data_IF_352647157358
#
_entry.id   IF_352647157358
#
_cell.length_a   1.000
_cell.length_b   1.000
_cell.length_c   1.000
_cell.angle_alpha   90.00
_cell.angle_beta   90.00
_cell.angle_gamma   90.00
#
_symmetry.space_group_name_H-M   'P 1'
#
loop_
_entity.id
_entity.type
_entity.pdbx_description
1 polymer ?
#
# COMPACT_ATOMS: atom_id res chain seq x y z
N UNK A 1 4.76 -13.52 -6.26
CA UNK A 1 4.27 -12.10 -6.89
C UNK A 1 5.61 -11.80 -7.90
N UNK A 2 5.61 -11.14 -9.29
CA UNK A 2 6.45 -11.14 -9.65
C UNK A 2 6.82 -9.87 -9.02
N UNK A 3 8.06 -8.91 -9.15
CA UNK A 3 8.85 -7.85 -9.03
C UNK A 3 8.88 -6.98 -9.89
N UNK A 4 8.60 -5.79 -10.33
CA UNK A 4 8.83 -5.33 -11.39
C UNK A 4 9.91 -4.21 -10.75
N UNK A 5 11.05 -4.26 -11.82
CA UNK A 5 12.80 -3.70 -11.20
C UNK A 5 12.69 -2.61 -12.49
N UNK A 6 12.83 -1.56 -12.38
CA UNK A 6 13.20 -0.63 -13.34
C UNK A 6 14.75 0.07 -12.94
N UNK A 7 15.82 -0.02 -13.64
CA UNK A 7 16.99 0.30 -14.29
C UNK A 7 17.60 1.28 -14.88
N UNK A 8 16.86 2.85 -14.61
CA UNK A 8 17.32 3.85 -15.06
C UNK A 8 18.52 4.18 -14.88
N UNK A 9 19.89 4.54 -15.63
CA UNK A 9 21.66 4.42 -15.78
C UNK A 9 21.79 4.18 -14.67
N UNK A 10 22.02 4.53 -13.18
CA UNK A 10 22.89 4.32 -12.23
C UNK A 10 21.97 3.94 -10.96
N UNK A 11 20.74 3.23 -11.24
CA UNK A 11 19.51 3.21 -10.32
C UNK A 11 19.05 1.68 -10.46
N UNK A 12 18.85 0.81 -9.44
CA UNK A 12 18.12 -0.15 -9.80
C UNK A 12 16.39 0.24 -8.73
N UNK A 13 15.17 0.30 -9.45
CA UNK A 13 14.28 0.29 -8.13
C UNK A 13 13.18 -0.57 -8.32
N UNK A 14 12.82 -0.91 -7.49
CA UNK A 14 11.81 -1.85 -7.32
C UNK A 14 10.45 -1.48 -6.96
N UNK A 15 9.26 -1.72 -7.80
CA UNK A 15 8.06 -1.19 -8.04
C UNK A 15 7.29 -1.64 -7.08
N UNK A 16 6.92 -0.77 -5.98
CA UNK A 16 5.98 -1.49 -4.70
C UNK A 16 4.67 -0.74 -5.58
N UNK A 17 3.51 -2.08 -5.82
CA UNK A 17 2.03 -1.14 -6.40
C UNK A 17 1.28 -2.77 -5.74
N UNK A 18 0.07 -1.92 -5.06
CA UNK A 18 -1.26 -3.18 -5.26
C UNK A 18 -2.15 -2.07 -5.30
N UNK A 19 -3.49 -2.83 -5.07
CA UNK A 19 -5.14 -2.57 -4.64
C UNK A 19 -5.28 -3.23 -3.56
N UNK A 20 -6.10 -2.50 -2.23
CA UNK A 20 -6.29 -3.11 -1.34
C UNK A 20 -7.37 -2.90 -1.08
N UNK A 21 -8.12 -3.70 -0.49
CA UNK A 21 -9.55 -3.70 -0.42
C UNK A 21 -10.31 -4.55 0.70
N UNK A 22 -11.54 -3.97 1.31
CA UNK A 22 -11.96 -4.77 2.27
C UNK A 22 -13.33 -5.19 2.36
N UNK A 23 -13.74 -5.64 2.13
CA UNK A 23 -15.47 -6.05 1.95
C UNK A 23 -16.22 -6.66 2.68
N UNK A 24 -15.54 -6.62 4.15
CA UNK A 24 -16.27 -7.51 5.04
C UNK A 24 -15.19 -8.23 6.09
N UNK A 25 -14.09 -8.86 5.15
CA UNK A 25 -13.67 -10.36 5.46
C UNK A 25 -12.04 -10.25 6.04
N UNK A 26 -12.03 -8.67 6.03
CA UNK A 26 -10.83 -7.98 6.43
C UNK A 26 -10.19 -7.48 5.25
N UNK A 27 -9.45 -6.52 5.70
CA UNK A 27 -8.32 -5.88 4.30
C UNK A 27 -7.33 -6.86 3.77
N UNK A 28 -7.26 -6.81 2.05
CA UNK A 28 -6.59 -8.08 1.20
C UNK A 28 -6.34 -7.26 -0.12
N UNK A 29 -5.26 -7.69 -0.35
CA UNK A 29 -4.49 -7.42 -1.72
C UNK A 29 -5.26 -8.02 -2.83
N UNK A 30 -5.68 -7.01 -3.68
CA UNK A 30 -6.76 -7.64 -4.96
C UNK A 30 -5.77 -7.99 -5.81
N UNK A 31 -5.68 -9.13 -6.32
CA UNK A 31 -5.14 -10.03 -7.62
C UNK A 31 -6.04 -10.42 -8.22
N UNK A 32 -6.56 -10.35 -8.94
CA UNK A 32 -7.55 -10.90 -9.93
C UNK A 32 -7.05 -10.60 -11.74
N UNK A 33 -8.18 -10.56 -12.85
CA UNK A 33 -7.28 -10.30 -14.28
C UNK A 33 -7.23 -9.45 -14.28
N UNK A 34 -8.16 -8.13 -13.08
CA UNK A 34 -7.67 -7.18 -14.10
C UNK A 34 -6.20 -5.74 -12.90
N UNK A 35 -6.19 -6.48 -11.62
CA UNK A 35 -5.24 -6.20 -10.74
C UNK A 35 -3.94 -7.00 -10.47
N UNK A 36 -2.84 -6.81 -10.88
CA UNK A 36 -1.72 -7.36 -10.15
C UNK A 36 -0.54 -6.97 -9.25
N UNK A 37 -0.73 -7.01 -7.96
CA UNK A 37 0.77 -6.41 -7.31
C UNK A 37 1.58 -6.78 -8.16
N UNK A 38 2.66 -5.64 -7.48
CA UNK A 38 4.41 -5.47 -7.75
C UNK A 38 4.72 -5.38 -6.43
N UNK A 39 5.93 -6.64 -6.04
CA UNK A 39 6.91 -6.28 -5.28
C UNK A 39 6.11 -6.32 -3.77
N UNK A 40 4.56 -6.05 -3.26
CA UNK A 40 3.91 -6.49 -2.13
C UNK A 40 3.34 -8.28 -2.17
N UNK A 41 3.46 -8.47 -0.93
CA UNK A 41 3.34 -10.17 -0.67
C UNK A 41 2.34 -10.29 -0.06
N UNK A 42 1.93 -9.29 1.25
CA UNK A 42 0.40 -9.03 2.16
C UNK A 42 0.70 -8.21 2.61
N UNK A 43 -0.05 -8.04 3.04
CA UNK A 43 -1.31 -7.36 4.11
C UNK A 43 -1.72 -7.44 5.48
N UNK A 44 -1.60 -7.04 6.24
CA UNK A 44 -1.72 -7.27 8.02
C UNK A 44 -2.92 -6.18 8.30
N UNK A 45 -3.71 -6.34 9.26
CA UNK A 45 -4.82 -5.33 9.52
C UNK A 45 -4.35 -5.52 11.01
N UNK A 46 -4.09 -4.31 12.05
CA UNK A 46 -3.56 -3.87 13.08
C UNK A 46 -4.94 -3.09 13.61
N UNK A 47 -5.16 -2.44 14.70
CA UNK A 47 -6.09 -1.75 15.20
C UNK A 47 -5.85 -0.21 14.66
N UNK A 48 -4.65 0.37 14.56
CA UNK A 48 -4.14 1.23 14.08
C UNK A 48 -3.87 1.96 12.45
N UNK A 49 -3.53 0.62 11.60
CA UNK A 49 -2.74 0.91 10.93
C UNK A 49 -2.97 -0.84 9.97
N UNK A 50 -3.00 -0.23 8.47
CA UNK A 50 -2.27 -2.07 7.50
C UNK A 50 -1.49 -1.40 7.59
N UNK A 51 -0.75 -2.80 7.84
CA UNK A 51 1.05 -3.38 7.22
C UNK A 51 1.07 -3.89 5.70
N UNK A 52 1.80 -3.49 5.45
CA UNK A 52 1.71 -4.27 3.66
C UNK A 52 3.36 -4.49 3.82
N UNK A 53 3.32 -5.64 3.48
CA UNK A 53 4.77 -6.57 3.26
C UNK A 53 5.35 -6.71 1.69
N UNK A 54 6.77 -6.01 1.82
CA UNK A 54 7.19 -5.33 0.66
C UNK A 54 8.82 -6.13 0.35
N UNK A 55 9.62 -7.62 0.72
CA UNK A 55 10.72 -7.81 0.64
C UNK A 55 11.37 -8.26 -0.60
N UNK A 56 11.29 -7.11 -1.08
CA UNK A 56 12.42 -6.35 -2.37
C UNK A 56 13.92 -6.99 -2.25
N UNK A 57 14.40 -6.71 -0.85
CA UNK A 57 15.41 -6.69 -0.78
C UNK A 57 15.76 -4.86 -0.90
N UNK A 58 15.04 -4.37 -0.37
CA UNK A 58 15.12 -2.54 -0.92
C UNK A 58 16.47 -1.86 0.35
N UNK A 59 17.69 -1.17 -0.37
CA UNK A 59 18.61 -0.67 0.48
C UNK A 59 18.30 0.54 0.93
N UNK A 60 17.17 1.41 0.16
CA UNK A 60 16.83 3.08 0.36
C UNK A 60 15.21 3.16 -0.25
N UNK A 61 14.15 3.98 0.46
CA UNK A 61 13.23 4.67 -0.05
C UNK A 61 13.20 5.34 -0.47
N UNK A 62 12.98 5.29 -1.93
CA UNK A 62 12.96 6.98 -2.93
C UNK A 62 11.19 7.62 -2.87
N UNK A 63 10.63 6.78 -2.77
CA UNK A 63 9.44 7.13 -2.65
C UNK A 63 8.04 6.34 -2.18
N UNK A 64 6.56 6.45 -1.69
CA UNK A 64 5.86 6.05 -1.85
C UNK A 64 4.40 6.68 -2.08
N UNK A 65 3.37 6.40 -2.39
CA UNK A 65 1.81 7.38 -2.09
C UNK A 65 0.86 6.40 -1.94
N UNK A 66 -0.43 6.27 -0.86
CA UNK A 66 -1.47 5.55 -0.89
C UNK A 66 -2.03 6.66 -1.20
N UNK A 67 -3.28 6.43 -1.80
CA UNK A 67 -4.31 7.60 -1.85
C UNK A 67 -5.60 6.30 -2.30
N UNK A 68 -6.37 6.86 -1.40
CA UNK A 68 -7.89 6.63 -1.22
C UNK A 68 -8.46 6.76 -2.82
N UNK A 69 -9.36 5.75 -3.15
CA UNK A 69 -10.32 5.92 -4.04
C UNK A 69 -11.82 7.08 -4.22
N UNK A 70 -12.37 6.81 -5.54
CA UNK A 70 -13.26 8.15 -5.22
C UNK A 70 -14.56 7.99 -4.47
N UNK A 71 -14.94 6.47 -4.00
CA UNK A 71 -15.71 5.99 -2.83
C UNK A 71 -15.09 6.02 -1.38
N UNK A 72 -14.08 6.13 -1.24
CA UNK A 72 -13.21 6.49 0.05
C UNK A 72 -13.15 7.92 -0.33
N UNK A 73 -12.87 8.62 -0.75
CA UNK A 73 -12.63 10.27 -1.08
C UNK A 73 -13.99 11.19 -0.56
N UNK A 74 -14.80 10.65 -1.11
CA UNK A 74 -16.03 11.17 -1.00
C UNK A 74 -16.52 11.01 0.52
N UNK A 75 -15.88 10.12 1.40
CA UNK A 75 -16.14 9.94 2.34
C UNK A 75 -15.72 10.52 3.38
N UNK A 76 -14.71 11.34 3.16
CA UNK A 76 -13.69 12.39 3.70
C UNK A 76 -12.32 11.22 4.36
N UNK A 77 -12.28 9.86 3.85
CA UNK A 77 -11.02 9.08 4.21
C UNK A 77 -9.89 9.56 3.59
N UNK A 78 -8.93 9.68 4.63
CA UNK A 78 -7.43 9.95 4.06
C UNK A 78 -6.44 9.07 4.50
N UNK A 79 -5.23 8.97 3.94
CA UNK A 79 -4.22 8.04 4.06
C UNK A 79 -2.81 8.79 4.33
N UNK A 80 -1.94 8.00 5.16
CA UNK A 80 -0.45 8.30 4.61
C UNK A 80 0.47 6.93 5.14
N UNK A 81 1.58 6.86 4.62
CA UNK A 81 2.62 5.81 4.57
C UNK A 81 3.73 6.08 5.62
N UNK A 82 3.74 5.39 6.49
CA UNK A 82 5.22 5.18 6.97
C UNK A 82 5.72 4.17 6.49
N UNK A 83 7.09 4.55 5.57
CA UNK A 83 7.51 3.69 5.03
C UNK A 83 9.03 2.97 5.08
N UNK A 84 8.81 1.60 5.46
CA UNK A 84 10.24 1.02 5.49
C UNK A 84 10.76 0.68 4.12
N UNK A 85 11.98 -0.61 4.63
CA UNK A 85 12.85 -1.01 3.82
C UNK A 85 11.86 -2.87 2.75
N UNK A 86 11.53 -3.09 4.15
CA UNK A 86 10.65 -4.51 3.91
C UNK A 86 9.15 -4.54 3.95
N UNK A 87 8.81 -3.87 4.57
CA UNK A 87 7.05 -3.35 5.49
C UNK A 87 6.84 -2.18 5.28
N UNK A 88 5.37 -1.81 4.90
CA UNK A 88 5.41 -0.15 5.44
C UNK A 88 3.88 -0.21 6.28
N UNK A 89 3.78 0.52 6.58
CA UNK A 89 2.69 1.05 7.24
C UNK A 89 2.05 1.84 7.03
N UNK A 90 0.54 1.89 6.80
CA UNK A 90 -0.63 2.64 6.18
C UNK A 90 -1.79 3.34 7.30
N UNK A 91 -1.40 4.50 7.73
CA UNK A 91 -2.60 4.94 8.78
C UNK A 91 -3.89 5.50 7.92
N UNK A 92 -4.76 5.12 8.35
CA UNK A 92 -6.16 5.71 7.87
C UNK A 92 -6.54 6.52 8.78
N UNK A 93 -7.71 8.23 8.15
CA UNK A 93 -8.02 8.84 9.33
C UNK A 93 -9.55 9.46 8.49
N UNK A 94 -10.15 9.86 8.95
CA UNK A 94 -11.47 9.98 8.98
C UNK A 94 -11.90 11.46 8.84
N UNK A 95 -12.54 12.40 7.82
CA UNK A 95 -12.56 13.39 8.00
C UNK A 95 -11.34 14.70 8.73
N UNK A 96 -11.85 15.98 9.58
CA UNK A 96 -10.60 15.92 10.28
C UNK A 96 -9.61 15.35 11.75
N UNK A 97 -10.03 14.30 11.64
CA UNK A 97 -9.60 13.55 12.43
C UNK A 97 -8.22 13.52 12.63
N UNK A 98 -6.91 13.34 13.48
CA UNK A 98 -5.86 12.98 14.03
C UNK A 98 -5.74 11.85 14.54
N UNK A 99 -6.57 11.17 14.66
CA UNK A 99 -7.01 9.79 15.37
C UNK A 99 -6.93 8.71 14.13
N UNK A 100 -5.99 7.77 13.89
CA UNK A 100 -5.98 6.73 12.92
C UNK A 100 -7.69 5.73 13.49
N UNK A 101 -7.82 5.41 12.17
CA UNK A 101 -8.81 4.78 11.93
C UNK A 101 -9.16 3.45 12.56
N UNK A 102 -9.71 2.39 13.04
CA UNK A 102 -9.60 1.29 13.13
C UNK A 102 -9.92 0.55 11.18
N UNK A 103 -8.87 -0.02 10.73
CA UNK A 103 -9.27 -0.41 9.78
C UNK A 103 -10.05 -1.52 9.81
N UNK A 104 -10.19 -2.02 10.46
CA UNK A 104 -11.67 -3.37 10.40
C UNK A 104 -12.73 -2.31 10.33
N UNK A 105 -13.09 -1.66 10.62
CA UNK A 105 -14.18 -0.71 10.31
C UNK A 105 -14.88 -0.06 9.22
N UNK A 106 -13.17 -0.25 8.44
CA UNK A 106 -13.42 0.33 7.38
C UNK A 106 -14.07 -0.33 6.20
N UNK A 107 -15.12 -0.74 5.33
CA UNK A 107 -16.15 -2.03 4.92
C UNK A 107 -16.83 -1.40 3.52
N UNK A 108 -16.38 -1.70 2.29
CA UNK A 108 -16.62 -0.97 1.00
C UNK A 108 -16.97 -2.43 0.19
N UNK A 109 -18.38 -2.21 -0.39
CA UNK A 109 -17.60 -3.13 -1.57
C UNK A 109 -17.04 -3.15 -3.24
N UNK A 110 -16.91 -1.63 -2.85
CA UNK A 110 -15.96 -1.05 -4.13
C UNK A 110 -14.62 -0.48 -3.84
N UNK A 111 -14.50 -0.01 -2.57
CA UNK A 111 -13.66 0.66 -2.07
C UNK A 111 -12.64 0.54 -1.98
N UNK A 112 -11.22 1.31 -2.08
CA UNK A 112 -10.05 0.85 -2.33
C UNK A 112 -8.76 1.56 -1.89
N UNK A 113 -7.73 1.19 -1.19
CA UNK A 113 -6.79 2.00 -1.23
C UNK A 113 -5.61 1.31 -2.34
N UNK A 114 -5.10 2.77 -3.17
CA UNK A 114 -3.75 2.47 -3.97
C UNK A 114 -2.86 2.58 -3.80
N UNK A 115 -1.77 1.53 -3.71
CA UNK A 115 -0.56 1.85 -3.10
C UNK A 115 0.22 1.79 -4.48
N UNK A 116 1.10 2.91 -4.38
CA UNK A 116 2.48 2.99 -5.63
C UNK A 116 3.50 3.77 -4.59
N UNK A 117 4.80 2.94 -5.17
CA UNK A 117 6.15 3.19 -5.14
C UNK A 117 7.61 3.00 -5.46
N UNK A 118 8.54 3.38 -5.52
CA UNK A 118 9.64 2.96 -5.90
C UNK A 118 11.01 2.77 -4.53
N UNK A 119 11.21 1.70 -4.37
CA UNK A 119 12.29 1.29 -3.53
C UNK A 119 13.97 1.24 -4.27
N UNK A 120 14.75 1.71 -4.13
CA UNK A 120 16.61 1.39 -4.60
C UNK A 120 16.54 0.02 -4.10
N UNK A 121 17.12 -0.52 -4.59
CA UNK A 121 18.02 -1.89 -4.69
C UNK A 121 19.35 -1.93 -4.90
N UNK A 122 19.90 -2.84 -4.33
CA UNK A 122 21.62 -2.97 -4.12
C UNK A 122 21.97 -2.95 -6.20
N UNK A 123 23.09 -2.28 -6.09
CA UNK A 123 23.75 -2.38 -7.53
C UNK A 123 23.85 -3.61 -8.14
N UNK A 124 23.45 -3.96 -9.20
CA UNK A 124 23.28 -5.34 -10.17
C UNK A 124 24.75 -6.07 -10.06
#
# INVERSE_FOLDING_TARGET
MATHILTPATARLALISCALRNTGAGWSLISDSAHAPSGVTGVVQHLDHLEITHPVGAVKVSSMQVTPDEWYAARALRCGASVGLALSRIYLYSGPSLTPVDPATLVASSGNLWVTGFLELPPA
#
